data_IF_536174099590
#
_entry.id   IF_536174099590
#
_cell.length_a   1.000
_cell.length_b   1.000
_cell.length_c   1.000
_cell.angle_alpha   90.00
_cell.angle_beta   90.00
_cell.angle_gamma   90.00
#
_symmetry.space_group_name_H-M   'P 1'
#
loop_
_entity.id
_entity.type
_entity.pdbx_description
1 polymer ?
#
# COMPACT_ATOMS: atom_id res chain seq x y z
N UNK A 1 -0.95 34.15 -7.16
CA UNK A 1 -1.47 33.48 -8.10
C UNK A 1 -0.77 33.40 -8.79
N UNK A 2 0.44 33.37 -9.03
CA UNK A 2 1.24 32.91 -9.97
C UNK A 2 1.41 31.24 -9.57
N UNK A 3 1.96 30.66 -8.72
CA UNK A 3 2.10 29.36 -8.26
C UNK A 3 1.18 28.55 -8.64
N UNK A 4 0.06 28.68 -8.28
CA UNK A 4 -0.97 27.70 -8.39
C UNK A 4 -1.32 27.68 -10.35
N UNK A 5 -1.44 28.83 -10.64
CA UNK A 5 -1.37 29.02 -12.47
C UNK A 5 -0.70 27.84 -13.06
N UNK A 6 0.69 28.22 -12.66
CA UNK A 6 2.14 27.43 -13.41
C UNK A 6 2.13 26.12 -12.87
N UNK A 7 1.59 25.38 -11.60
CA UNK A 7 1.33 23.97 -11.48
C UNK A 7 0.09 23.53 -12.12
N UNK A 8 -0.87 23.99 -12.55
CA UNK A 8 -2.18 23.76 -13.67
C UNK A 8 -1.54 23.45 -14.49
N UNK A 9 -0.64 24.43 -15.50
CA UNK A 9 -0.24 24.51 -17.09
C UNK A 9 1.47 22.67 -16.75
N UNK A 10 1.66 22.78 -15.30
CA UNK A 10 2.64 21.68 -15.56
C UNK A 10 1.85 20.15 -15.32
N UNK A 11 0.76 20.31 -14.72
CA UNK A 11 0.10 19.01 -14.09
C UNK A 11 -1.32 18.73 -14.59
N UNK A 12 -2.37 20.17 -15.27
CA UNK A 12 -3.40 19.57 -15.41
C UNK A 12 -3.86 18.65 -15.87
N UNK A 13 -3.21 18.55 -17.31
CA UNK A 13 -3.62 17.35 -18.34
C UNK A 13 -3.86 15.48 -17.86
N UNK A 14 -2.50 15.53 -16.46
CA UNK A 14 -2.40 14.32 -15.94
C UNK A 14 -3.47 14.19 -14.72
N UNK A 15 -3.73 15.54 -14.14
CA UNK A 15 -4.80 15.45 -13.01
C UNK A 15 -6.09 14.82 -13.80
N UNK A 16 -6.50 15.83 -14.69
CA UNK A 16 -7.43 15.37 -15.74
C UNK A 16 -7.82 14.03 -16.13
N UNK A 17 -6.71 13.47 -16.30
CA UNK A 17 -6.44 11.77 -16.75
C UNK A 17 -6.88 11.16 -15.65
N UNK A 18 -6.41 11.54 -14.70
CA UNK A 18 -6.42 10.38 -13.31
C UNK A 18 -8.30 10.70 -13.15
N UNK A 19 -8.63 11.44 -13.08
CA UNK A 19 -9.95 12.10 -12.55
C UNK A 19 -10.93 10.89 -13.52
N UNK A 20 -10.41 11.31 -14.85
CA UNK A 20 -11.45 10.59 -15.66
C UNK A 20 -11.31 8.78 -15.38
N UNK A 21 -9.76 8.58 -15.07
CA UNK A 21 -9.58 7.24 -14.78
C UNK A 21 -10.29 6.80 -13.88
N UNK A 22 -10.48 7.52 -12.54
CA UNK A 22 -11.43 7.59 -11.09
C UNK A 22 -13.00 6.98 -11.68
N UNK A 23 -13.20 8.04 -12.50
CA UNK A 23 -14.66 7.80 -13.42
C UNK A 23 -14.90 6.19 -14.05
N UNK A 24 -14.02 6.07 -14.22
CA UNK A 24 -14.51 4.77 -14.92
C UNK A 24 -13.54 3.38 -13.68
N UNK A 25 -13.38 3.58 -12.51
CA UNK A 25 -13.61 2.36 -11.66
C UNK A 25 -14.73 2.11 -11.43
N UNK A 26 -14.75 0.82 -11.03
CA UNK A 26 -15.99 -0.48 -10.81
C UNK A 26 -16.76 0.04 -9.32
N UNK A 27 -17.88 0.44 -10.01
CA UNK A 27 -19.25 0.77 -8.71
C UNK A 27 -19.75 -0.47 -8.18
N UNK A 28 -20.49 0.40 -7.24
CA UNK A 28 -21.35 -0.69 -6.39
C UNK A 28 -21.75 -1.73 -7.22
N UNK A 29 -22.53 -1.41 -8.41
CA UNK A 29 -23.32 -2.57 -9.79
C UNK A 29 -22.43 -3.48 -10.18
N UNK A 30 -21.38 -2.85 -10.56
CA UNK A 30 -20.26 -3.64 -10.93
C UNK A 30 -19.87 -4.71 -10.17
N UNK A 31 -19.44 -4.59 -8.86
CA UNK A 31 -19.34 -5.54 -7.73
C UNK A 31 -20.76 -6.60 -7.71
N UNK A 32 -21.79 -6.11 -7.67
CA UNK A 32 -22.94 -6.95 -7.79
C UNK A 32 -22.90 -8.20 -8.96
N UNK A 33 -22.72 -7.59 -9.69
CA UNK A 33 -22.65 -8.47 -10.99
C UNK A 33 -21.78 -9.50 -11.06
N UNK A 34 -20.50 -9.07 -10.24
CA UNK A 34 -19.63 -9.95 -10.48
C UNK A 34 -19.51 -10.94 -9.19
N UNK A 35 -20.45 -10.69 -8.04
CA UNK A 35 -20.68 -11.79 -6.99
C UNK A 35 -21.54 -12.70 -7.39
N UNK A 36 -22.11 -12.32 -8.65
CA UNK A 36 -23.48 -13.26 -9.26
C UNK A 36 -22.43 -14.23 -10.00
N UNK A 37 -21.41 -13.98 -10.52
CA UNK A 37 -20.30 -14.93 -11.41
C UNK A 37 -20.54 -16.99 -10.70
N UNK A 38 -20.22 -17.19 -11.65
CA UNK A 38 -20.39 -18.70 -11.20
C UNK A 38 -18.60 -19.23 -11.41
N UNK A 39 -18.25 -18.47 -12.89
CA UNK A 39 -17.21 -19.28 -12.90
C UNK A 39 -16.08 -17.95 -13.37
N UNK A 40 -14.90 -18.21 -13.15
CA UNK A 40 -13.75 -16.91 -13.56
C UNK A 40 -14.38 -16.17 -15.17
N UNK A 41 -14.60 -17.21 -16.16
CA UNK A 41 -15.26 -16.52 -17.35
C UNK A 41 -16.19 -15.99 -17.25
N UNK A 42 -17.02 -16.40 -16.47
CA UNK A 42 -17.73 -15.54 -16.33
C UNK A 42 -17.54 -13.30 -16.27
N UNK A 43 -16.87 -13.78 -15.05
CA UNK A 43 -16.16 -12.69 -14.85
C UNK A 43 -15.47 -11.62 -15.73
N UNK A 44 -14.75 -12.88 -16.26
CA UNK A 44 -13.92 -11.77 -17.73
C UNK A 44 -15.07 -11.16 -18.72
N UNK A 45 -16.29 -12.30 -18.55
CA UNK A 45 -17.17 -11.29 -19.58
C UNK A 45 -17.96 -9.85 -19.40
N UNK A 46 -18.16 -10.38 -17.88
CA UNK A 46 -19.02 -8.82 -17.03
C UNK A 46 -17.36 -7.88 -17.53
N UNK A 47 -16.44 -7.63 -16.80
CA UNK A 47 -14.86 -6.96 -17.19
C UNK A 47 -14.87 -6.71 -18.65
N UNK A 48 -15.02 -7.30 -19.37
CA UNK A 48 -14.87 -6.83 -20.85
C UNK A 48 -15.53 -5.35 -21.48
N UNK A 49 -16.54 -4.90 -20.58
CA UNK A 49 -17.00 -4.10 -20.50
C UNK A 49 -16.56 -2.71 -19.80
N UNK A 50 -15.53 -2.91 -19.33
CA UNK A 50 -14.79 -1.85 -18.43
C UNK A 50 -13.46 -2.03 -18.60
N UNK A 51 -12.82 -0.63 -17.93
CA UNK A 51 -11.32 -0.19 -18.07
C UNK A 51 -10.28 -2.24 -18.20
N UNK A 52 -10.87 -2.89 -17.98
CA UNK A 52 -10.26 -4.00 -18.12
C UNK A 52 -10.13 -4.66 -19.62
N UNK A 53 -11.02 -4.42 -20.38
CA UNK A 53 -11.41 -4.88 -21.70
C UNK A 53 -9.96 -5.56 -22.33
N UNK A 54 -9.10 -4.74 -22.63
CA UNK A 54 -7.90 -4.55 -23.53
C UNK A 54 -7.42 -5.71 -23.47
N UNK A 55 -7.07 -5.93 -21.82
CA UNK A 55 -6.49 -6.86 -21.25
C UNK A 55 -6.63 -8.45 -20.92
N UNK A 56 -8.47 -8.47 -20.93
CA UNK A 56 -9.00 -9.74 -20.78
C UNK A 56 -9.61 -10.23 -22.36
N UNK A 57 -9.22 -9.57 -23.32
CA UNK A 57 -10.26 -10.38 -24.62
C UNK A 57 -9.20 -11.20 -25.42
N UNK A 58 -8.02 -11.20 -25.68
CA UNK A 58 -6.89 -12.61 -26.07
C UNK A 58 -6.93 -13.98 -24.85
N UNK A 59 -7.90 -14.80 -25.89
CA UNK A 59 -7.69 -16.56 -25.58
C UNK A 59 -8.56 -16.66 -24.70
N UNK A 60 -8.58 -18.29 -25.17
CA UNK A 60 -9.86 -18.87 -25.43
C UNK A 60 -9.96 -19.96 -23.89
N UNK A 61 -9.42 -20.11 -22.45
CA UNK A 61 -9.56 -19.77 -21.25
C UNK A 61 -9.03 -19.48 -20.37
N UNK A 62 -9.22 -18.84 -19.17
CA UNK A 62 -8.82 -18.06 -18.34
C UNK A 62 -8.36 -19.39 -16.62
N UNK A 63 -7.95 -19.76 -16.74
CA UNK A 63 -7.26 -20.24 -15.53
C UNK A 63 -6.91 -18.83 -14.45
N UNK A 64 -7.50 -19.38 -12.89
CA UNK A 64 -7.59 -18.48 -12.26
C UNK A 64 -5.66 -18.03 -11.93
N UNK A 65 -4.65 -18.57 -12.23
CA UNK A 65 -3.21 -17.57 -11.94
C UNK A 65 -3.12 -17.04 -13.34
N UNK A 66 -3.91 -16.96 -15.04
CA UNK A 66 -3.88 -15.94 -15.95
C UNK A 66 -4.18 -15.06 -15.45
N UNK A 67 -5.19 -14.87 -14.95
CA UNK A 67 -6.58 -14.04 -14.59
C UNK A 67 -6.34 -13.05 -13.68
N UNK A 68 -5.87 -13.39 -12.79
CA UNK A 68 -4.46 -12.80 -11.78
C UNK A 68 -3.42 -11.56 -12.46
N UNK A 69 -2.99 -12.68 -13.25
CA UNK A 69 -1.59 -12.09 -13.90
C UNK A 69 -1.97 -10.78 -14.82
N UNK A 70 -2.97 -10.88 -15.34
CA UNK A 70 -3.68 -10.07 -16.25
C UNK A 70 -4.32 -8.65 -15.50
N UNK A 71 -4.92 -9.38 -14.58
CA UNK A 71 -5.14 -7.68 -13.74
C UNK A 71 -4.01 -7.20 -13.67
N UNK A 72 -3.11 -7.59 -12.34
CA UNK A 72 -1.78 -6.82 -12.33
C UNK A 72 -1.05 -6.74 -13.57
N UNK A 73 -1.41 -7.17 -14.42
CA UNK A 73 -0.24 -6.24 -16.07
C UNK A 73 -1.13 -4.89 -16.38
N UNK A 74 -2.50 -4.96 -15.98
CA UNK A 74 -2.92 -3.89 -16.47
C UNK A 74 -2.98 -2.54 -15.43
N UNK A 75 -3.10 -2.86 -13.97
CA UNK A 75 -2.00 -2.01 -12.94
C UNK A 75 -0.79 -1.49 -13.52
N UNK A 76 0.23 -2.76 -13.38
CA UNK A 76 1.51 -2.57 -14.04
C UNK A 76 1.54 -1.32 -15.14
N UNK A 77 0.92 -1.59 -16.36
CA UNK A 77 0.57 -0.73 -17.42
C UNK A 77 0.05 0.90 -17.56
N UNK A 78 -0.90 0.85 -16.60
CA UNK A 78 -1.14 2.16 -16.45
C UNK A 78 -0.41 2.96 -15.88
N UNK A 79 -0.11 2.22 -14.69
CA UNK A 79 1.17 3.38 -13.63
C UNK A 79 2.16 3.46 -14.33
N UNK A 80 3.00 2.86 -15.21
CA UNK A 80 4.31 2.72 -15.73
C UNK A 80 3.71 4.26 -16.79
N UNK A 81 2.31 4.22 -17.48
CA UNK A 81 2.33 5.02 -18.16
C UNK A 81 2.10 6.46 -17.56
N UNK A 82 1.57 6.41 -16.56
CA UNK A 82 1.76 8.12 -16.10
C UNK A 82 2.86 8.08 -15.26
N UNK A 83 3.42 7.47 -14.93
CA UNK A 83 5.15 7.16 -14.43
C UNK A 83 6.27 7.85 -15.85
N UNK A 84 6.15 7.06 -16.61
CA UNK A 84 6.66 7.99 -18.04
C UNK A 84 6.33 9.38 -18.09
N UNK A 85 5.41 9.61 -18.29
CA UNK A 85 4.79 11.06 -18.47
C UNK A 85 4.44 12.27 -17.73
N UNK A 86 5.56 11.25 -15.97
CA UNK A 86 5.52 12.52 -15.18
C UNK A 86 6.74 13.34 -15.06
N UNK A 87 6.86 14.39 -14.63
CA UNK A 87 7.92 14.88 -14.53
C UNK A 87 7.89 15.76 -12.61
N UNK A 88 8.92 15.95 -12.51
CA UNK A 88 8.79 16.78 -10.95
C UNK A 88 8.59 16.40 -10.01
N UNK A 89 7.46 16.87 -9.13
CA UNK A 89 6.76 16.56 -7.65
C UNK A 89 6.27 15.85 -8.25
N UNK A 90 5.45 15.53 -9.39
CA UNK A 90 4.13 14.53 -9.97
C UNK A 90 5.32 13.21 -10.01
N UNK A 91 6.44 13.01 -10.34
CA UNK A 91 7.42 11.82 -10.27
C UNK A 91 7.75 11.69 -8.95
N UNK A 92 8.26 12.26 -8.18
CA UNK A 92 8.80 12.49 -7.03
C UNK A 92 7.77 11.29 -6.17
N UNK A 93 6.17 11.98 -6.27
CA UNK A 93 5.25 10.86 -5.52
C UNK A 93 5.42 9.58 -5.90
N UNK A 94 4.74 9.93 -7.32
CA UNK A 94 5.04 8.14 -7.98
C UNK A 94 6.44 7.23 -7.51
N UNK A 95 7.63 8.12 -7.52
CA UNK A 95 8.69 7.12 -6.61
C UNK A 95 8.44 6.83 -5.55
N UNK A 96 7.77 7.52 -4.61
CA UNK A 96 7.65 7.17 -3.03
C UNK A 96 6.47 5.97 -3.54
N UNK A 97 5.30 5.92 -3.92
CA UNK A 97 4.25 4.64 -4.03
C UNK A 97 5.17 3.83 -4.55
N UNK A 98 6.31 3.51 -5.89
CA UNK A 98 7.19 2.49 -6.28
C UNK A 98 7.99 1.95 -5.17
N UNK A 99 8.48 2.78 -4.68
CA UNK A 99 9.92 2.49 -3.32
C UNK A 99 9.30 1.76 -2.40
N UNK A 100 7.81 1.70 -2.09
CA UNK A 100 6.96 0.89 -1.22
C UNK A 100 6.89 -0.40 -1.36
N UNK A 101 6.29 -0.38 -2.67
CA UNK A 101 6.13 -2.24 -3.22
C UNK A 101 7.84 -2.78 -3.57
N UNK A 102 8.73 -1.92 -3.94
CA UNK A 102 10.02 -2.47 -3.76
C UNK A 102 10.68 -2.61 -2.48
N UNK A 103 10.89 -2.10 -1.72
CA UNK A 103 10.69 -2.25 -0.28
C UNK A 103 10.07 -3.43 0.35
N UNK A 104 8.94 -4.22 0.12
CA UNK A 104 8.47 -5.04 0.39
C UNK A 104 8.69 -6.36 -0.67
N UNK A 105 8.90 -6.26 -1.88
CA UNK A 105 9.36 -7.36 -2.63
C UNK A 105 11.22 -7.60 -2.33
N UNK A 106 12.02 -6.56 -1.92
CA UNK A 106 13.36 -6.55 -1.30
C UNK A 106 13.10 -7.33 0.29
N UNK A 107 12.44 -7.22 1.35
CA UNK A 107 11.97 -7.33 2.41
C UNK A 107 11.55 -8.91 2.26
N UNK A 108 10.81 -9.08 1.29
CA UNK A 108 9.43 -10.83 1.22
C UNK A 108 11.27 -11.10 0.64
N UNK A 109 12.07 -11.00 -0.59
CA UNK A 109 13.06 -12.11 -0.92
C UNK A 109 13.97 -12.18 0.17
N UNK A 110 14.26 -11.82 0.83
CA UNK A 110 15.29 -11.77 2.11
C UNK A 110 14.81 -12.65 3.18
N UNK A 111 13.20 -12.55 3.65
CA UNK A 111 12.55 -13.43 4.65
C UNK A 111 12.73 -14.65 3.52
N UNK A 112 11.86 -14.91 2.84
CA UNK A 112 11.86 -16.33 1.63
C UNK A 112 13.12 -16.73 1.26
N UNK A 113 14.56 -16.30 1.31
CA UNK A 113 15.69 -16.59 1.82
C UNK A 113 16.23 -17.45 2.55
N UNK A 114 15.01 -17.20 3.95
CA UNK A 114 15.91 -17.36 4.99
C UNK A 114 14.65 -19.08 5.45
N UNK A 115 14.11 -19.20 4.62
CA UNK A 115 13.38 -20.62 4.92
C UNK A 115 13.85 -21.64 3.86
N UNK A 116 14.28 -20.81 1.82
CA UNK A 116 14.75 -21.87 0.95
C UNK A 116 15.00 -20.55 0.06
N UNK A 117 16.82 -21.51 0.75
CA UNK A 117 18.01 -20.47 -0.01
C UNK A 117 18.49 -20.82 -1.28
N UNK A 118 16.76 -21.61 -2.41
CA UNK A 118 16.82 -21.61 -3.63
C UNK A 118 16.12 -20.84 -4.46
N UNK A 119 15.33 -20.01 -3.37
CA UNK A 119 14.59 -18.73 -3.52
C UNK A 119 13.63 -18.75 -4.68
N UNK A 120 12.61 -20.40 -4.78
CA UNK A 120 11.91 -20.56 -6.01
C UNK A 120 11.00 -19.68 -5.89
N UNK A 121 10.48 -18.33 -4.97
CA UNK A 121 9.23 -17.71 -5.44
C UNK A 121 9.59 -16.30 -5.94
N UNK A 122 10.68 -16.50 -6.43
CA UNK A 122 11.06 -15.15 -7.71
C UNK A 122 10.04 -14.84 -8.62
N UNK A 123 9.06 -15.39 -9.00
CA UNK A 123 8.21 -15.40 -10.07
C UNK A 123 7.18 -14.96 -9.24
N UNK A 124 6.77 -14.90 -7.91
CA UNK A 124 5.67 -14.79 -6.96
C UNK A 124 5.69 -12.84 -6.98
N UNK A 125 6.56 -12.33 -6.98
CA UNK A 125 6.73 -10.94 -6.51
C UNK A 125 5.87 -10.14 -7.42
N UNK A 126 5.74 -8.66 -7.35
CA UNK A 126 5.11 -8.07 -7.79
C UNK A 126 5.75 -7.05 -9.18
N UNK A 127 5.50 -6.81 -10.28
CA UNK A 127 6.28 -6.75 -11.36
C UNK A 127 6.79 -5.06 -11.09
N UNK A 128 5.28 -4.37 -10.14
CA UNK A 128 5.83 -3.13 -10.16
C UNK A 128 7.31 -3.00 -9.52
N UNK A 129 7.34 -3.93 -8.77
CA UNK A 129 8.38 -3.37 -7.46
C UNK A 129 9.79 -3.87 -7.91
N UNK A 130 9.79 -5.06 -9.28
CA UNK A 130 10.85 -5.66 -9.79
C UNK A 130 11.93 -4.72 -9.93
N UNK A 131 12.78 -4.69 -9.38
CA UNK A 131 14.69 -4.02 -10.37
C UNK A 131 15.68 -4.89 -10.63
N UNK A 132 16.36 -4.76 -11.35
CA UNK A 132 17.20 -5.53 -11.62
C UNK A 132 18.63 -6.39 -10.48
N UNK A 133 18.59 -5.74 -9.52
CA UNK A 133 19.41 -5.88 -8.65
C UNK A 133 18.95 -6.70 -7.30
N UNK A 134 17.77 -7.14 -7.72
CA UNK A 134 17.15 -7.72 -6.63
C UNK A 134 17.67 -9.81 -7.28
N UNK A 135 17.93 -9.80 -8.43
CA UNK A 135 18.28 -11.43 -8.88
C UNK A 135 19.54 -11.49 -8.09
N UNK A 136 20.45 -10.61 -7.64
CA UNK A 136 21.44 -10.51 -6.50
C UNK A 136 21.36 -11.05 -5.03
N UNK A 137 19.95 -11.51 -4.72
CA UNK A 137 19.82 -12.02 -3.65
C UNK A 137 19.45 -13.33 -3.50
N UNK A 138 18.94 -14.30 -4.52
CA UNK A 138 19.53 -15.47 -4.76
C UNK A 138 21.04 -15.85 -4.52
N UNK A 139 22.02 -15.26 -4.98
CA UNK A 139 23.06 -16.05 -5.38
C UNK A 139 23.88 -15.43 -3.70
N UNK A 140 23.37 -14.59 -3.18
CA UNK A 140 24.08 -13.96 -2.10
C UNK A 140 23.92 -14.76 -0.84
N UNK A 141 24.84 -15.00 -0.61
CA UNK A 141 25.45 -16.09 0.78
C UNK A 141 24.97 -15.69 1.95
N UNK A 142 25.11 -13.90 2.28
CA UNK A 142 24.79 -13.49 3.53
C UNK A 142 24.60 -12.07 3.11
N UNK A 143 24.26 -11.35 4.15
CA UNK A 143 23.81 -9.82 4.22
C UNK A 143 24.80 -9.03 3.58
N UNK A 144 25.81 -9.44 4.01
CA UNK A 144 27.02 -8.46 3.07
C UNK A 144 26.83 -8.75 1.64
N UNK A 145 26.69 -9.74 1.09
CA UNK A 145 26.76 -10.17 -0.62
C UNK A 145 25.74 -8.91 -0.74
N UNK A 146 24.39 -9.10 -0.18
CA UNK A 146 22.88 -8.81 -0.19
C UNK A 146 23.45 -6.87 -0.45
N UNK A 147 24.34 -6.57 0.38
CA UNK A 147 24.39 -5.10 0.51
C UNK A 147 25.11 -4.75 -0.81
N UNK A 148 26.38 -5.47 -1.12
CA UNK A 148 27.56 -5.16 -2.34
C UNK A 148 26.91 -5.10 -3.58
N UNK A 149 25.61 -6.19 -3.45
CA UNK A 149 24.81 -6.28 -4.88
C UNK A 149 24.33 -5.72 -5.03
N UNK A 150 23.24 -5.69 -3.95
CA UNK A 150 21.69 -5.33 -3.86
C UNK A 150 21.28 -3.56 -3.79
N UNK A 151 22.05 -3.61 -2.52
CA UNK A 151 21.35 -1.97 -1.85
C UNK A 151 22.49 -1.54 -2.19
N UNK A 152 24.17 -1.15 -2.46
CA UNK A 152 24.65 -0.49 -2.14
C UNK A 152 24.50 1.23 -3.56
N UNK A 153 23.97 -0.02 -4.97
CA UNK A 153 23.82 1.02 -5.67
C UNK A 153 22.40 1.44 -6.00
N UNK A 154 21.59 1.36 -5.04
CA UNK A 154 20.04 1.35 -5.06
C UNK A 154 19.71 2.53 -4.40
N UNK A 155 18.36 2.75 -4.16
CA UNK A 155 17.53 3.35 -3.14
C UNK A 155 17.41 2.78 -1.91
N UNK A 156 17.83 1.54 -1.61
CA UNK A 156 17.42 0.73 -0.57
C UNK A 156 18.34 1.16 0.70
N UNK A 157 19.54 2.06 0.32
CA UNK A 157 20.79 2.09 0.77
C UNK A 157 20.63 3.10 1.89
N UNK A 158 19.27 4.20 1.71
CA UNK A 158 19.53 5.25 2.47
C UNK A 158 18.36 4.67 4.05
N UNK A 159 17.88 3.43 3.55
CA UNK A 159 16.64 2.66 4.18
C UNK A 159 17.76 1.49 5.17
N UNK A 160 18.72 1.03 4.84
CA UNK A 160 18.89 -0.25 5.06
C UNK A 160 20.74 0.63 6.10
N UNK A 161 21.27 1.57 5.70
CA UNK A 161 22.33 2.02 6.76
C UNK A 161 21.49 2.59 8.07
N UNK A 162 20.21 2.67 8.21
CA UNK A 162 19.27 2.86 9.39
C UNK A 162 19.07 1.72 10.50
N UNK A 163 19.18 0.48 9.95
CA UNK A 163 18.62 -0.19 10.57
C UNK A 163 19.74 -1.39 10.79
N UNK A 164 19.76 -2.08 11.55
CA UNK A 164 20.46 -3.09 12.25
C UNK A 164 20.07 -4.53 11.67
N UNK A 165 20.91 -5.07 11.02
CA UNK A 165 21.15 -6.06 9.87
C UNK A 165 21.85 -7.11 10.21
N UNK A 166 21.43 -7.91 10.88
CA UNK A 166 22.29 -9.17 11.24
C UNK A 166 22.72 -10.52 9.82
N UNK A 167 24.58 -10.79 10.26
CA UNK A 167 24.86 -11.23 8.83
C UNK A 167 24.26 -12.25 8.28
N UNK A 168 23.80 -13.31 9.09
CA UNK A 168 22.84 -14.51 8.74
C UNK A 168 21.30 -14.09 8.66
N UNK A 169 20.70 -14.90 7.32
CA UNK A 169 18.98 -14.42 7.20
C UNK A 169 18.16 -14.88 8.01
N UNK A 170 18.87 -15.82 8.73
CA UNK A 170 17.43 -16.65 9.82
C UNK A 170 17.84 -16.07 11.09
N UNK A 171 18.67 -15.10 11.67
CA UNK A 171 19.07 -14.12 12.95
C UNK A 171 18.09 -13.19 12.68
N UNK A 172 17.75 -12.51 11.43
CA UNK A 172 16.91 -11.12 11.44
C UNK A 172 15.77 -11.71 11.80
N UNK A 173 15.04 -10.45 11.99
CA UNK A 173 13.51 -10.30 12.26
C UNK A 173 13.14 -9.92 11.12
N UNK A 174 12.54 -10.31 10.03
CA UNK A 174 12.34 -9.57 8.69
C UNK A 174 11.17 -8.68 9.04
N UNK A 175 10.10 -8.58 10.53
CA UNK A 175 9.17 -8.15 10.34
C UNK A 175 9.55 -6.63 11.10
N UNK A 176 10.56 -7.12 11.70
CA UNK A 176 11.00 -5.81 12.64
C UNK A 176 11.64 -4.77 11.26
N UNK A 177 12.22 -5.58 10.76
CA UNK A 177 13.07 -4.88 9.94
C UNK A 177 12.55 -4.07 8.91
N UNK A 178 11.20 -4.72 8.30
CA UNK A 178 10.12 -4.21 7.37
C UNK A 178 9.29 -2.68 7.92
N UNK A 179 8.98 -2.73 9.25
CA UNK A 179 8.54 -2.01 10.06
C UNK A 179 9.54 -0.54 9.71
N UNK A 180 10.51 -0.84 10.20
CA UNK A 180 11.76 0.10 10.06
C UNK A 180 12.11 0.50 9.11
N UNK A 181 12.15 0.11 7.87
CA UNK A 181 12.03 0.22 6.67
C UNK A 181 11.26 1.36 5.90
N UNK A 182 9.95 0.81 6.30
CA UNK A 182 8.61 1.69 5.93
C UNK A 182 8.33 2.59 6.81
N UNK A 183 9.10 2.89 7.95
CA UNK A 183 9.01 3.94 9.29
C UNK A 183 9.88 5.17 8.47
N UNK A 184 11.13 4.57 8.33
CA UNK A 184 12.17 5.43 7.52
C UNK A 184 11.24 6.19 6.21
N UNK A 185 10.87 5.17 5.21
CA UNK A 185 10.41 5.23 3.78
C UNK A 185 9.26 6.73 4.36
N UNK A 186 8.31 6.84 4.93
CA UNK A 186 7.51 7.90 5.14
C UNK A 186 7.88 8.94 5.64
N UNK A 187 8.97 9.11 6.97
CA UNK A 187 9.72 10.05 7.53
C UNK A 187 10.50 10.81 6.48
N UNK A 188 10.89 9.92 5.19
CA UNK A 188 12.25 10.55 4.40
C UNK A 188 11.19 11.29 3.49
N UNK A 189 9.82 11.12 3.05
CA UNK A 189 9.21 11.42 2.05
C UNK A 189 8.16 12.79 2.80
N UNK A 190 8.22 12.20 3.56
CA UNK A 190 7.43 13.77 4.15
C UNK A 190 8.49 15.18 4.19
N UNK A 191 9.75 14.43 5.01
CA UNK A 191 10.33 15.81 4.77
C UNK A 191 11.26 16.19 3.35
N UNK A 192 10.90 15.56 2.24
CA UNK A 192 11.14 15.85 1.00
C UNK A 192 10.07 16.61 0.40
N UNK A 193 8.65 16.46 1.08
CA UNK A 193 7.69 17.28 0.28
C UNK A 193 7.08 18.54 1.31
N UNK A 194 7.75 18.76 2.71
CA UNK A 194 7.15 19.84 3.70
C UNK A 194 6.92 20.84 3.37
N UNK A 195 8.06 21.42 2.24
CA UNK A 195 7.98 22.36 1.72
C UNK A 195 7.66 22.83 0.16
N UNK A 196 6.66 21.42 -0.13
CA UNK A 196 6.27 21.76 -1.54
C UNK A 196 4.37 22.32 -1.46
N UNK A 197 3.99 22.89 -2.18
CA UNK A 197 2.87 23.56 -2.00
C UNK A 197 1.93 22.48 -2.68
N UNK A 198 2.21 21.99 -3.77
CA UNK A 198 1.93 20.82 -4.79
C UNK A 198 1.18 19.63 -4.49
N UNK A 199 1.23 19.70 -2.76
CA UNK A 199 1.25 17.95 -1.95
C UNK A 199 0.65 18.12 -0.53
N UNK A 200 -0.17 19.25 -0.40
CA UNK A 200 -0.76 19.70 0.75
C UNK A 200 -1.21 18.57 1.58
N UNK A 201 -2.44 18.03 0.69
CA UNK A 201 -3.48 16.63 1.42
C UNK A 201 -2.47 15.56 0.97
N UNK A 202 -1.36 15.51 0.10
CA UNK A 202 -0.48 14.29 1.25
C UNK A 202 0.30 13.97 2.25
N UNK A 203 0.88 15.32 2.61
CA UNK A 203 1.23 15.47 4.07
C UNK A 203 -0.27 14.98 5.37
N UNK A 204 -1.15 15.15 4.80
CA UNK A 204 -2.46 14.94 5.65
C UNK A 204 -2.55 13.17 5.43
N UNK A 205 -2.17 12.70 4.16
CA UNK A 205 -2.58 11.07 3.88
C UNK A 205 -1.22 10.91 4.55
N UNK A 206 -0.19 10.77 4.75
CA UNK A 206 1.10 10.85 5.41
C UNK A 206 1.00 10.44 6.64
N UNK A 207 0.35 11.66 7.44
CA UNK A 207 -0.15 11.59 9.38
C UNK A 207 -0.54 10.26 8.98
N UNK A 208 -1.72 9.78 8.56
CA UNK A 208 -2.59 9.01 8.41
C UNK A 208 -2.26 7.52 8.35
N UNK A 209 -1.18 7.53 7.47
CA UNK A 209 -0.83 5.90 7.33
C UNK A 209 0.21 5.71 8.49
N UNK A 210 0.88 7.26 9.20
CA UNK A 210 1.66 6.73 10.18
C UNK A 210 0.83 6.28 11.32
N UNK A 211 -0.35 6.92 11.34
CA UNK A 211 -1.57 6.91 12.49
C UNK A 211 -1.38 4.88 12.71
N UNK A 212 -1.89 5.12 11.51
CA UNK A 212 -2.53 3.31 10.78
C UNK A 212 -1.59 2.37 11.33
N UNK A 213 -0.27 2.64 11.18
CA UNK A 213 1.14 1.71 11.11
C UNK A 213 1.11 1.89 13.34
N UNK A 214 1.26 2.99 13.33
CA UNK A 214 0.86 2.96 14.74
C UNK A 214 -0.36 2.08 15.63
N UNK A 215 -0.98 2.30 15.46
CA UNK A 215 -2.38 1.26 15.54
C UNK A 215 -2.08 -0.25 15.41
N UNK A 216 -1.43 -0.82 14.07
CA UNK A 216 -1.60 -1.71 13.52
C UNK A 216 -0.19 -2.82 14.29
N UNK A 217 0.70 -1.69 14.34
CA UNK A 217 2.21 -2.55 14.88
C UNK A 217 1.69 -2.50 16.61
N UNK A 218 0.82 -1.68 17.19
CA UNK A 218 0.55 -1.82 18.57
C UNK A 218 -0.07 -3.53 18.80
N UNK A 219 -1.27 -3.01 17.85
CA UNK A 219 -2.19 -4.38 17.68
C UNK A 219 -1.49 -5.76 17.87
N UNK A 220 -0.27 -5.81 16.67
CA UNK A 220 0.02 -7.04 16.34
C UNK A 220 1.62 -7.15 17.38
N UNK A 221 1.81 -6.13 18.26
CA UNK A 221 2.84 -6.72 19.29
C UNK A 221 2.29 -6.85 20.68
N UNK A 222 0.74 -6.89 20.65
CA UNK A 222 -0.11 -6.93 22.19
C UNK A 222 0.15 -8.18 23.07
N UNK A 223 0.70 -9.44 22.05
CA UNK A 223 0.95 -10.56 22.71
C UNK A 223 2.52 -10.71 23.29
N UNK A 224 3.39 -10.00 22.57
CA UNK A 224 4.66 -9.96 22.39
C UNK A 224 5.50 -9.42 24.08
N UNK A 225 6.19 -10.20 24.43
CA UNK A 225 7.06 -9.92 25.95
C UNK A 225 8.48 -8.67 25.47
N UNK A 226 8.39 -9.15 23.76
CA UNK A 226 9.94 -8.76 23.61
C UNK A 226 10.04 -6.86 22.96
N UNK A 227 8.25 -6.54 22.45
CA UNK A 227 8.29 -5.54 21.81
C UNK A 227 7.17 -4.82 22.53
N UNK A 228 7.83 -3.75 23.58
CA UNK A 228 6.94 -3.29 24.71
C UNK A 228 7.47 -1.96 25.03
N UNK A 229 6.53 -1.03 24.96
CA UNK A 229 7.25 0.67 25.56
C UNK A 229 8.00 0.84 24.82
N UNK A 230 9.27 1.36 24.88
CA UNK A 230 10.73 2.12 24.04
C UNK A 230 10.40 1.47 22.98
N UNK A 231 10.75 0.36 22.64
CA UNK A 231 10.77 -0.79 21.71
C UNK A 231 9.69 -0.65 20.37
N UNK A 232 8.75 -0.62 21.01
CA UNK A 232 7.28 0.06 19.92
C UNK A 232 7.43 1.30 19.56
N UNK A 233 7.72 2.70 20.38
CA UNK A 233 7.87 3.88 19.95
C UNK A 233 8.88 3.96 19.26
N UNK A 234 10.13 2.99 19.22
CA UNK A 234 11.37 3.21 18.29
C UNK A 234 10.95 2.51 16.72
N UNK A 235 10.02 1.87 17.23
CA UNK A 235 9.05 1.05 15.33
C UNK A 235 8.22 2.52 14.82
N UNK A 236 7.69 3.08 15.89
CA UNK A 236 6.70 3.88 15.36
C UNK A 236 7.23 5.20 14.73
N UNK A 237 6.32 5.53 13.53
CA UNK A 237 6.59 7.11 12.80
C UNK A 237 6.63 7.79 13.42
N UNK A 238 7.39 8.87 13.19
CA UNK A 238 7.05 10.50 13.69
C UNK A 238 6.39 11.18 12.96
N UNK A 239 5.92 10.87 11.74
CA UNK A 239 5.00 11.32 10.71
C UNK A 239 3.29 11.10 11.28
N UNK A 240 3.08 11.45 12.22
CA UNK A 240 1.38 10.86 12.53
C UNK A 240 0.77 12.11 13.24
N UNK A 241 -0.23 12.11 13.26
CA UNK A 241 -1.37 13.01 14.12
C UNK A 241 -1.20 12.65 15.88
N UNK A 242 -1.15 11.81 16.35
CA UNK A 242 -0.93 11.49 17.76
C UNK A 242 0.03 12.02 18.49
N UNK A 243 -0.57 13.18 19.42
CA UNK A 243 0.59 13.93 20.34
C UNK A 243 1.27 12.90 21.39
N UNK A 244 2.76 13.76 22.00
CA UNK A 244 3.37 12.57 22.63
C UNK A 244 3.14 11.99 23.69
N UNK A 245 1.75 12.48 24.44
CA UNK A 245 1.32 11.67 25.55
C UNK A 245 0.30 10.61 24.92
N UNK A 246 -0.32 10.33 23.83
CA UNK A 246 -0.97 9.55 22.82
C UNK A 246 -0.03 8.45 22.71
N UNK A 247 1.14 8.35 22.18
CA UNK A 247 2.10 7.90 21.31
C UNK A 247 2.87 7.02 22.79
N UNK A 248 2.99 8.12 23.99
CA UNK A 248 3.33 7.02 25.09
C UNK A 248 2.49 5.94 25.55
N UNK A 249 1.29 6.62 25.71
CA UNK A 249 0.34 5.55 26.29
C UNK A 249 0.02 3.97 25.20
N UNK A 250 -0.63 4.69 24.14
CA UNK A 250 -0.11 3.44 22.92
C UNK A 250 0.87 2.46 22.81
N UNK A 251 2.34 2.90 23.48
CA UNK A 251 3.29 2.20 23.79
C UNK A 251 3.21 1.01 24.64
N UNK A 252 2.53 1.27 25.80
CA UNK A 252 1.96 1.16 26.85
C UNK A 252 0.78 0.01 26.98
N UNK A 253 0.11 0.18 25.82
CA UNK A 253 -1.02 -0.70 25.84
C UNK A 253 -0.84 -2.10 25.47
N UNK A 254 -1.27 -2.69 26.45
CA UNK A 254 -1.57 -4.65 26.59
C UNK A 254 -2.89 -5.22 26.09
N UNK A 255 -4.12 -4.77 25.63
CA UNK A 255 -4.95 -4.86 25.41
C UNK A 255 -5.84 -4.04 24.24
N UNK A 256 -6.64 -4.60 23.34
CA UNK A 256 -7.41 -3.93 22.42
C UNK A 256 -8.36 -2.65 23.13
N UNK A 257 -9.07 -3.16 24.54
CA UNK A 257 -9.53 -2.10 25.20
C UNK A 257 -8.95 -0.85 25.64
N UNK A 258 -7.41 -1.08 25.61
CA UNK A 258 -6.63 -0.15 26.18
C UNK A 258 -5.81 1.19 25.37
N UNK A 259 -6.23 0.27 23.83
CA UNK A 259 -5.58 0.85 22.61
C UNK A 259 -7.35 1.73 22.13
N UNK A 260 -8.69 1.25 22.58
CA UNK A 260 -10.12 1.92 22.11
C UNK A 260 -9.66 3.03 23.03
N UNK A 261 -9.43 3.01 24.49
CA UNK A 261 -9.25 4.05 25.32
C UNK A 261 -8.80 5.29 25.19
N UNK A 262 -7.02 4.77 24.62
CA UNK A 262 -6.47 6.38 23.98
C UNK A 262 -6.94 6.98 22.51
N UNK A 263 -7.31 5.54 21.58
CA UNK A 263 -7.78 6.20 20.21
C UNK A 263 -9.31 7.30 20.76
N UNK A 264 -10.40 7.15 21.41
CA UNK A 264 -11.85 7.35 22.57
C UNK A 264 -11.12 9.08 21.82
N UNK A 265 -9.34 9.27 22.64
CA UNK A 265 -9.36 10.37 23.00
C UNK A 265 -9.27 11.46 21.75
N UNK A 266 -8.40 10.45 20.59
CA UNK A 266 -8.45 11.32 19.61
C UNK A 266 -9.65 11.85 18.51
N UNK A 267 -9.81 13.18 18.06
CA UNK A 267 -11.03 13.48 17.13
C UNK A 267 -11.14 12.75 16.26
N UNK A 268 -10.25 12.23 15.17
CA UNK A 268 -10.44 11.58 14.00
C UNK A 268 -10.89 10.35 14.31
N UNK A 269 -10.00 9.02 15.87
CA UNK A 269 -10.99 7.81 15.96
C UNK A 269 -12.02 7.83 16.90
N UNK A 270 -12.18 8.86 17.65
CA UNK A 270 -13.29 8.59 18.53
C UNK A 270 -14.56 8.01 18.00
N UNK A 271 -14.76 8.86 16.72
CA UNK A 271 -16.42 7.99 16.21
C UNK A 271 -15.94 6.64 15.91
N UNK A 272 -15.32 5.92 15.38
CA UNK A 272 -14.53 4.75 15.27
C UNK A 272 -14.72 3.73 16.27
N UNK A 273 -14.26 4.21 17.44
CA UNK A 273 -14.04 3.38 18.45
C UNK A 273 -15.42 3.36 19.19
N UNK A 274 -16.23 4.25 19.19
CA UNK A 274 -17.51 4.56 19.38
C UNK A 274 -18.33 3.71 19.41
N UNK A 275 -18.40 3.11 17.72
CA UNK A 275 -19.28 2.27 17.66
C UNK A 275 -19.11 0.72 17.69
N UNK A 276 -20.10 0.40 18.48
CA UNK A 276 -19.82 -0.76 19.23
C UNK A 276 -19.85 -2.04 18.29
N UNK A 277 -19.93 -1.70 16.70
CA UNK A 277 -19.67 -2.78 15.55
C UNK A 277 -18.35 -3.36 15.46
N UNK A 278 -18.11 -4.74 15.37
CA UNK A 278 -17.52 -5.65 16.02
C UNK A 278 -15.99 -5.46 15.08
N UNK A 279 -16.12 -4.57 13.98
CA UNK A 279 -15.30 -4.68 13.02
C UNK A 279 -14.19 -3.55 13.20
N UNK A 280 -13.13 -3.00 14.20
CA UNK A 280 -12.48 -2.13 14.35
C UNK A 280 -11.95 -1.52 13.44
N UNK A 281 -10.83 -3.09 12.72
CA UNK A 281 -9.92 -2.79 11.56
C UNK A 281 -10.74 -2.44 10.11
N UNK A 282 -12.05 -3.09 9.91
CA UNK A 282 -12.69 -2.45 8.96
C UNK A 282 -13.56 -1.38 8.59
N UNK A 283 -13.90 -0.86 9.93
CA UNK A 283 -13.97 1.06 10.11
C UNK A 283 -12.69 2.22 10.07
N UNK A 284 -11.72 1.27 10.82
CA UNK A 284 -10.26 2.03 10.09
C UNK A 284 -10.28 1.81 8.62
N UNK A 285 -9.88 0.75 7.91
CA UNK A 285 -10.21 0.73 6.69
C UNK A 285 -11.09 1.83 5.37
N UNK A 286 -11.96 1.70 6.29
CA UNK A 286 -13.02 2.69 5.22
C UNK A 286 -12.76 4.38 5.46
N UNK A 287 -12.38 3.92 6.91
CA UNK A 287 -11.95 5.87 7.12
C UNK A 287 -10.76 6.34 6.44
N UNK A 288 -9.54 5.52 5.45
CA UNK A 288 -8.36 5.37 5.04
C UNK A 288 -9.03 5.54 2.90
N UNK A 289 -10.35 4.52 2.99
CA UNK A 289 -10.89 4.89 1.95
C UNK A 289 -11.47 6.26 1.55
N UNK A 290 -12.13 6.94 2.19
CA UNK A 290 -12.80 8.22 2.50
C UNK A 290 -11.79 9.13 2.32
N UNK A 291 -10.70 9.28 3.23
CA UNK A 291 -9.35 10.15 2.82
C UNK A 291 -8.68 9.94 1.47
N UNK A 292 -8.56 8.88 0.65
CA UNK A 292 -8.47 8.83 -0.43
C UNK A 292 -9.21 9.86 -1.37
N UNK A 293 -10.73 9.51 -1.44
CA UNK A 293 -11.59 10.21 -1.83
C UNK A 293 -11.64 11.73 -2.00
N UNK A 294 -11.26 12.03 -0.57
CA UNK A 294 -11.39 13.17 -0.59
C UNK A 294 -9.98 14.07 -0.85
N UNK A 295 -9.46 13.40 -0.76
CA UNK A 295 -8.45 13.88 -2.12
C UNK A 295 -8.48 14.16 -3.37
N UNK A 296 -8.95 13.49 -3.83
CA UNK A 296 -9.76 13.61 -5.30
C UNK A 296 -10.99 15.18 -5.68
N UNK A 297 -11.30 15.56 -4.73
CA UNK A 297 -11.86 16.58 -4.54
C UNK A 297 -11.06 18.38 -4.20
N UNK A 298 -9.70 17.67 -3.74
CA UNK A 298 -9.00 18.82 -3.99
C UNK A 298 -8.23 19.94 -4.97
N UNK A 299 -8.67 20.97 -4.98
CA UNK A 299 -8.07 21.62 -6.23
C UNK A 299 -6.72 21.49 -6.42
N UNK A 300 -5.68 21.08 -7.92
CA UNK A 300 -4.30 21.21 -8.17
C UNK A 300 -3.78 20.70 -6.75
N UNK A 301 -3.78 19.69 -6.21
CA UNK A 301 -2.49 18.83 -5.60
C UNK A 301 -3.01 17.67 -6.06
N UNK A 302 -1.30 17.17 -5.97
CA UNK A 302 -0.52 16.04 -6.99
C UNK A 302 -1.56 14.30 -5.99
N UNK A 303 -1.46 14.71 -4.76
CA UNK A 303 -1.97 13.66 -3.98
C UNK A 303 -3.02 12.50 -4.54
N UNK A 304 -3.82 13.56 -5.40
CA UNK A 304 -5.12 12.60 -6.21
C UNK A 304 -4.53 11.24 -7.02
N UNK A 305 -2.81 11.69 -7.47
CA UNK A 305 -2.32 10.65 -8.14
C UNK A 305 -2.13 9.42 -7.25
N UNK A 306 -1.69 9.39 -5.69
CA UNK A 306 -0.92 8.51 -5.20
C UNK A 306 -2.44 7.74 -4.78
N UNK A 307 -3.63 8.41 -4.25
CA UNK A 307 -4.65 7.99 -3.87
C UNK A 307 -5.69 7.52 -5.09
N UNK A 308 -5.67 7.82 -6.19
CA UNK A 308 -5.77 7.32 -6.98
C UNK A 308 -5.58 5.70 -7.66
N UNK A 309 -3.81 5.38 -7.12
CA UNK A 309 -3.59 4.22 -7.88
C UNK A 309 -3.81 3.53 -6.56
N UNK A 310 -3.75 4.06 -5.07
CA UNK A 310 -4.45 3.19 -4.00
C UNK A 310 -5.49 2.63 -3.96
N UNK A 311 -6.76 3.06 -4.58
CA UNK A 311 -7.81 2.98 -4.96
C UNK A 311 -7.86 1.77 -6.05
N UNK A 312 -7.15 1.47 -6.79
CA UNK A 312 -7.28 0.85 -8.11
C UNK A 312 -6.46 -0.32 -7.16
N UNK A 313 -5.59 -0.36 -6.84
CA UNK A 313 -4.42 -1.38 -6.12
C UNK A 313 -5.31 -2.28 -5.20
N UNK A 314 -6.84 -1.50 -4.54
CA UNK A 314 -8.09 -1.76 -3.52
C UNK A 314 -8.91 -2.52 -5.07
N UNK A 315 -9.51 -2.07 -5.72
CA UNK A 315 -10.25 -2.43 -6.69
C UNK A 315 -9.54 -3.97 -7.27
N UNK A 316 -8.95 -4.20 -7.69
CA UNK A 316 -7.97 -5.31 -8.07
C UNK A 316 -7.83 -6.06 -7.34
N UNK A 317 -7.48 -5.99 -6.22
CA UNK A 317 -7.47 -6.85 -4.82
C UNK A 317 -9.00 -7.25 -4.33
N UNK A 318 -10.09 -6.64 -4.63
CA UNK A 318 -11.58 -6.55 -4.37
C UNK A 318 -12.49 -7.80 -5.83
N UNK A 319 -11.50 -7.87 -7.04
CA UNK A 319 -11.87 -8.74 -7.92
C UNK A 319 -11.16 -9.84 -7.64
N UNK A 320 -9.79 -9.23 -7.39
CA UNK A 320 -9.03 -10.95 -6.67
C UNK A 320 -9.57 -12.31 -5.42
N UNK A 321 -10.38 -11.54 -4.84
CA UNK A 321 -11.02 -12.07 -3.29
C UNK A 321 -12.28 -12.55 -4.27
N UNK A 322 -13.19 -12.12 -4.75
CA UNK A 322 -14.40 -12.53 -5.25
C UNK A 322 -14.26 -13.80 -6.24
N UNK A 323 -12.87 -13.44 -7.18
CA UNK A 323 -12.20 -14.44 -7.83
C UNK A 323 -11.48 -15.89 -7.53
N UNK A 324 -11.58 -15.55 -5.93
CA UNK A 324 -11.02 -16.49 -5.12
C UNK A 324 -12.17 -17.35 -4.14
N UNK A 325 -13.15 -16.63 -4.08
CA UNK A 325 -14.55 -17.08 -3.06
C UNK A 325 -14.89 -17.57 -3.97
N UNK A 326 -14.97 -17.52 -5.42
CA UNK A 326 -16.26 -18.50 -6.09
C UNK A 326 -15.33 -19.94 -6.95
N UNK A 327 -13.51 -19.62 -6.53
CA UNK A 327 -13.01 -21.05 -6.86
C UNK A 327 -13.26 -22.30 -5.53
N UNK A 328 -13.57 -20.90 -4.53
CA UNK A 328 -14.07 -22.11 -3.03
C UNK A 328 -15.08 -22.15 -3.01
N UNK A 329 -16.23 -21.57 -3.85
CA UNK A 329 -17.62 -21.67 -3.69
C UNK A 329 -17.61 -21.26 -2.72
N UNK A 330 -17.38 -20.53 -2.13
CA UNK A 330 -17.64 -19.41 -0.45
C UNK A 330 -18.47 -17.79 -1.25
N UNK A 331 -19.86 -18.35 -1.46
CA UNK A 331 -20.51 -17.17 -1.60
C UNK A 331 -20.48 -16.09 -0.32
N UNK A 332 -20.67 -16.68 0.68
CA UNK A 332 -20.67 -15.50 1.88
C UNK A 332 -19.52 -14.42 2.02
N UNK A 333 -18.19 -14.78 1.82
CA UNK A 333 -17.56 -14.07 1.68
C UNK A 333 -17.13 -13.06 0.72
N UNK A 334 -17.84 -13.28 -0.73
CA UNK A 334 -18.41 -12.32 -1.27
C UNK A 334 -18.65 -11.17 -0.94
N UNK A 335 -19.42 -10.81 -0.22
CA UNK A 335 -19.87 -10.11 0.46
C UNK A 335 -18.86 -8.85 1.42
N UNK A 336 -17.75 -9.18 1.80
CA UNK A 336 -16.78 -8.56 2.29
C UNK A 336 -15.83 -7.52 1.27
N UNK A 337 -16.40 -7.71 0.11
CA UNK A 337 -16.13 -6.39 -0.74
C UNK A 337 -16.10 -5.31 -0.53
N UNK A 338 -15.00 -4.50 -0.29
CA UNK A 338 -15.33 -2.96 0.14
C UNK A 338 -15.20 -2.38 -1.45
N UNK A 339 -16.61 -1.61 -1.45
CA UNK A 339 -16.72 -0.79 -2.23
C UNK A 339 -16.53 0.95 -2.22
N UNK A 340 -16.01 1.16 -3.46
CA UNK A 340 -15.76 2.60 -3.16
C UNK A 340 -16.80 3.31 -3.87
N UNK A 341 -17.59 4.26 -2.74
CA UNK A 341 -18.88 4.51 -3.37
C UNK A 341 -18.41 6.02 -3.63
N UNK A 342 -18.39 6.78 -4.92
CA UNK A 342 -18.15 7.40 -5.84
C UNK A 342 -19.25 8.96 -5.09
#
# INVERSE_FOLDING_TARGET
>A
MDSSYTNFEKYGSLIAEIHGKVSSMLQQSDYESLEQCETVEDMVVRLSHTSYASYLSEELQFNKKEFLKRLNKSFYNEFMYMYRNSENDLKLLLNYFIEVIKIQNFIFLLASKSEDPDLKCMEEIDMLGNFNELDAIKISADMSDVYKFCVESTFLKKYYDKVYIEKEFAKNDWQIIQSTFFKNHIENFYDQINNLDTMDYMKEILKYEGDRKIIELTINTLDSVDIVDKKRIDLYPTVCSFDRGSICKMSECTSMESIRDVLCGHPMYKKIVMYEDNDFMKNLFDLEIKNYLSSLSEFNDLSCAYCYFKLKEREIKNIMWIAECISHENKEGMKDVMVIEN
#
